data_IF_900223039744
#
_entry.id   IF_900223039744
#
_cell.length_a   1.000
_cell.length_b   1.000
_cell.length_c   1.000
_cell.angle_alpha   90.00
_cell.angle_beta   90.00
_cell.angle_gamma   90.00
#
_symmetry.space_group_name_H-M   'P 1'
#
loop_
_entity.id
_entity.type
_entity.pdbx_description
1 polymer ?
#
# COMPACT_ATOMS: atom_id res chain seq x y z
N UNK A 1 23.57 -34.95 -5.88
CA UNK A 1 23.00 -33.66 -5.54
C UNK A 1 22.39 -32.90 -6.66
N UNK A 2 20.89 -33.01 -6.47
CA UNK A 2 20.00 -32.56 -7.90
C UNK A 2 20.12 -30.50 -7.16
N UNK A 3 20.53 -29.85 -7.98
CA UNK A 3 20.15 -28.34 -8.04
C UNK A 3 18.72 -27.93 -8.64
N UNK A 4 18.25 -28.20 -7.06
CA UNK A 4 16.58 -27.40 -7.50
C UNK A 4 16.33 -26.08 -7.73
N UNK A 5 17.06 -25.61 -9.03
CA UNK A 5 16.47 -24.05 -8.97
C UNK A 5 14.81 -24.22 -9.81
N UNK A 6 14.42 -24.57 -8.85
CA UNK A 6 12.93 -23.97 -9.13
C UNK A 6 12.67 -22.35 -9.02
N UNK A 7 13.05 -22.18 -10.26
CA UNK A 7 11.87 -20.27 -10.45
C UNK A 7 10.56 -20.70 -10.09
N UNK A 8 10.21 -20.71 -9.27
CA UNK A 8 8.53 -20.71 -9.11
C UNK A 8 8.30 -19.54 -9.75
N UNK A 9 7.42 -19.76 -10.67
CA UNK A 9 6.96 -18.84 -11.74
C UNK A 9 6.54 -17.35 -10.18
N UNK A 10 6.46 -16.72 -10.79
CA UNK A 10 5.79 -15.73 -9.39
C UNK A 10 4.88 -15.14 -10.64
N UNK A 11 3.57 -15.13 -9.88
CA UNK A 11 2.37 -14.55 -10.60
C UNK A 11 1.78 -13.35 -9.52
N UNK A 12 1.41 -12.33 -10.71
CA UNK A 12 0.60 -11.07 -9.53
C UNK A 12 -0.49 -11.06 -10.22
N UNK A 13 -1.53 -10.56 -9.40
CA UNK A 13 -3.04 -10.44 -10.09
C UNK A 13 -3.37 -9.38 -8.93
N UNK A 14 -4.25 -8.56 -9.66
CA UNK A 14 -5.13 -7.56 -8.80
C UNK A 14 -6.44 -8.16 -9.21
N UNK A 15 -7.54 -7.76 -8.33
CA UNK A 15 -8.61 -8.00 -7.30
C UNK A 15 -9.45 -7.24 -7.57
N UNK A 16 -10.55 -7.27 -7.44
CA UNK A 16 -11.74 -5.80 -7.47
C UNK A 16 -12.25 -6.53 -5.83
N UNK A 17 -13.63 -5.88 -5.41
CA UNK A 17 -14.00 -6.09 -4.03
C UNK A 17 -14.36 -7.74 -3.49
N UNK A 18 -14.97 -7.94 -4.72
CA UNK A 18 -15.63 -9.75 -4.34
C UNK A 18 -14.38 -10.40 -4.32
N UNK A 19 -13.32 -10.56 -4.55
CA UNK A 19 -12.47 -11.66 -4.73
C UNK A 19 -11.44 -10.99 -3.54
N UNK A 20 -11.27 -9.89 -3.14
CA UNK A 20 -10.34 -9.10 -2.12
C UNK A 20 -11.46 -9.76 -1.06
N UNK A 21 -12.30 -9.61 -0.75
CA UNK A 21 -13.30 -10.37 0.25
C UNK A 21 -13.39 -11.66 0.64
N UNK A 22 -13.17 -12.04 -0.46
CA UNK A 22 -12.76 -14.01 -0.21
C UNK A 22 -11.52 -13.98 0.28
N UNK A 23 -10.64 -12.93 -0.20
CA UNK A 23 -8.91 -13.54 0.16
C UNK A 23 -8.67 -12.42 1.44
N UNK A 24 -9.94 -12.13 2.23
CA UNK A 24 -9.27 -10.86 3.50
C UNK A 24 -8.88 -12.19 4.77
N UNK A 25 -8.98 -12.85 4.73
CA UNK A 25 -8.18 -13.68 5.50
C UNK A 25 -6.66 -14.15 5.61
N UNK A 26 -6.00 -14.22 4.10
CA UNK A 26 -4.94 -14.61 3.80
C UNK A 26 -4.45 -13.35 3.59
N UNK A 27 -5.11 -12.21 3.51
CA UNK A 27 -4.35 -10.46 3.21
C UNK A 27 -4.12 -10.23 5.03
N UNK A 28 -5.10 -10.48 6.09
CA UNK A 28 -4.72 -9.60 7.29
C UNK A 28 -4.01 -10.75 7.65
N UNK A 29 -3.46 -12.28 7.43
CA UNK A 29 -2.08 -12.58 7.80
C UNK A 29 -1.44 -12.68 7.05
N UNK A 30 -0.85 -12.26 6.12
CA UNK A 30 0.51 -11.55 5.37
C UNK A 30 0.39 -10.38 5.86
N UNK A 31 -0.86 -9.62 6.18
CA UNK A 31 -0.34 -7.69 7.14
C UNK A 31 0.51 -8.62 8.32
N UNK A 32 -0.48 -9.30 9.11
CA UNK A 32 0.37 -9.74 10.46
C UNK A 32 1.78 -10.38 10.43
N UNK A 33 1.98 -10.82 9.65
CA UNK A 33 3.48 -11.30 9.20
C UNK A 33 4.50 -10.42 8.64
N UNK A 34 3.93 -9.33 7.76
CA UNK A 34 5.04 -8.49 6.94
C UNK A 34 4.91 -7.01 8.34
N UNK A 35 3.60 -6.77 9.28
CA UNK A 35 3.64 -5.69 10.63
C UNK A 35 4.25 -6.03 11.80
N UNK A 36 4.32 -7.17 12.04
CA UNK A 36 4.61 -8.02 13.26
C UNK A 36 6.21 -7.30 13.23
N UNK A 37 7.06 -7.47 12.40
CA UNK A 37 8.09 -7.09 12.12
C UNK A 37 9.17 -5.72 12.17
N UNK A 38 10.07 -5.68 12.80
CA UNK A 38 10.97 -3.97 12.38
C UNK A 38 10.51 -3.42 11.18
N UNK A 39 10.92 -2.40 11.02
CA UNK A 39 10.52 -1.43 12.18
C UNK A 39 9.57 -1.02 12.72
N UNK A 40 8.28 -1.82 12.14
CA UNK A 40 6.63 -1.76 12.87
C UNK A 40 6.27 -2.05 13.89
N UNK A 41 6.80 -3.08 14.10
CA UNK A 41 6.58 -4.31 15.66
C UNK A 41 5.32 -3.77 16.12
N UNK A 42 4.04 -4.48 15.00
CA UNK A 42 2.69 -4.30 15.14
C UNK A 42 2.26 -4.92 16.58
N UNK A 43 0.77 -4.88 16.66
CA UNK A 43 0.38 -5.79 18.11
C UNK A 43 -0.93 -6.22 17.63
N UNK A 44 -1.13 -7.25 18.47
CA UNK A 44 -2.62 -7.98 18.39
C UNK A 44 -3.74 -6.82 18.48
N UNK A 45 -3.91 -6.07 18.51
CA UNK A 45 -4.76 -5.11 18.68
C UNK A 45 -5.05 -4.25 17.44
N UNK A 46 -3.42 -4.12 17.24
CA UNK A 46 -3.56 -3.10 15.89
C UNK A 46 -4.03 -4.54 14.26
N UNK A 47 -3.44 -5.23 14.86
CA UNK A 47 -3.88 -6.60 13.38
C UNK A 47 -5.58 -7.16 13.79
N UNK A 48 -6.23 -7.07 15.06
CA UNK A 48 -7.44 -7.31 15.15
C UNK A 48 -8.12 -6.25 14.09
N UNK A 49 -8.29 -4.93 14.42
CA UNK A 49 -8.56 -3.48 14.08
C UNK A 49 -8.44 -3.54 12.61
N UNK A 50 -7.28 -3.98 12.26
CA UNK A 50 -6.54 -4.79 10.27
C UNK A 50 -8.02 -5.59 9.96
N UNK A 51 -8.41 -6.20 10.91
CA UNK A 51 -9.39 -7.66 10.25
C UNK A 51 -10.53 -7.26 10.30
N UNK A 52 -10.76 -6.02 11.06
CA UNK A 52 -11.90 -5.77 11.49
C UNK A 52 -12.49 -4.58 9.79
N UNK A 53 -11.02 -3.82 9.48
CA UNK A 53 -11.10 -2.44 8.68
C UNK A 53 -11.12 -2.69 7.03
N UNK A 54 -9.92 -4.03 6.91
CA UNK A 54 -10.28 -4.53 5.66
C UNK A 54 -11.50 -5.07 4.81
N UNK A 55 -12.17 -5.00 5.61
CA UNK A 55 -13.38 -5.72 4.43
C UNK A 55 -14.33 -4.62 4.35
N UNK A 56 -14.23 -3.37 5.11
CA UNK A 56 -14.82 -1.36 4.77
C UNK A 56 -14.17 -0.72 3.65
N UNK A 57 -12.77 -1.37 3.60
CA UNK A 57 -11.89 -0.89 2.52
C UNK A 57 -11.80 -1.41 0.85
N UNK A 58 -12.47 -2.55 1.45
CA UNK A 58 -12.30 -3.45 0.07
C UNK A 58 -13.58 -3.22 -0.80
N UNK A 59 -14.56 -2.35 0.20
CA UNK A 59 -16.25 -2.15 -0.50
C UNK A 59 -16.22 -0.43 -0.79
N UNK A 60 -14.88 0.35 -0.86
CA UNK A 60 -14.81 1.37 -1.09
C UNK A 60 -14.92 1.42 -2.82
N UNK A 61 -15.45 2.42 -3.35
CA UNK A 61 -15.09 2.76 -5.06
C UNK A 61 -13.45 2.76 -5.77
N UNK A 62 -13.60 1.96 -6.39
CA UNK A 62 -12.26 1.65 -7.37
C UNK A 62 -11.13 1.09 -6.52
N UNK A 63 -11.92 0.06 -5.22
CA UNK A 63 -10.39 -0.43 -4.37
C UNK A 63 -10.06 -1.73 -4.92
N UNK A 64 -8.67 -1.42 -5.13
CA UNK A 64 -7.81 -2.39 -5.96
C UNK A 64 -6.99 -3.41 -4.82
N UNK A 65 -6.79 -4.20 -4.85
CA UNK A 65 -5.75 -4.99 -4.73
C UNK A 65 -5.25 -6.29 -5.61
N UNK A 66 -3.63 -5.90 -5.04
CA UNK A 66 -2.68 -6.41 -6.05
C UNK A 66 -2.02 -7.29 -5.14
N UNK A 67 -2.02 -9.13 -5.52
CA UNK A 67 -1.53 -10.06 -4.67
C UNK A 67 -0.09 -10.63 -5.94
N UNK A 68 0.74 -11.00 -4.90
CA UNK A 68 2.14 -11.81 -5.39
C UNK A 68 1.95 -13.48 -5.37
N UNK A 69 1.93 -14.30 -5.64
CA UNK A 69 2.43 -15.06 -5.25
C UNK A 69 3.91 -16.32 -5.38
N UNK A 70 4.22 -17.21 -4.88
CA UNK A 70 5.09 -17.62 -5.60
C UNK A 70 4.19 -19.89 -5.47
N UNK A 71 3.98 -20.14 -6.69
CA UNK A 71 3.37 -21.62 -6.78
C UNK A 71 1.81 -21.17 -6.00
N UNK A 72 1.56 -22.01 -4.78
CA UNK A 72 0.26 -21.75 -4.13
C UNK A 72 0.70 -20.79 -2.74
N UNK A 73 1.63 -20.34 -2.31
CA UNK A 73 1.79 -19.45 -1.62
C UNK A 73 1.79 -17.77 -2.21
N UNK A 74 1.14 -17.35 -0.79
CA UNK A 74 1.03 -15.84 -0.99
C UNK A 74 2.09 -15.48 -0.31
N UNK A 75 3.10 -14.16 -1.26
CA UNK A 75 3.96 -13.38 -0.76
C UNK A 75 4.40 -12.19 -0.76
N UNK A 76 3.33 -11.64 -1.18
CA UNK A 76 2.85 -10.10 -0.93
C UNK A 76 1.88 -9.86 -1.30
N UNK A 77 1.16 -8.65 -0.95
CA UNK A 77 0.45 -7.62 -1.10
C UNK A 77 0.12 -5.94 -1.29
N UNK A 78 -0.97 -5.23 -1.76
CA UNK A 78 -0.90 -4.00 -2.12
C UNK A 78 -2.41 -3.32 -2.16
N UNK A 79 -2.83 -2.54 -1.34
CA UNK A 79 -4.21 -2.60 -1.98
C UNK A 79 -4.76 -0.71 -1.71
N UNK A 80 -5.38 -0.42 -2.18
CA UNK A 80 -6.10 0.87 -1.90
C UNK A 80 -6.74 1.14 -2.63
N UNK A 81 -7.39 2.30 -2.57
CA UNK A 81 -8.86 3.43 -3.45
C UNK A 81 -8.27 4.53 -3.71
N UNK A 82 -9.18 4.93 -5.26
CA UNK A 82 -9.01 6.67 -5.15
C UNK A 82 -9.65 7.41 -3.87
N UNK A 83 -8.94 8.18 -4.11
CA UNK A 83 -9.39 9.88 -2.89
C UNK A 83 -10.97 10.05 -3.46
N UNK A 84 -11.91 10.24 -2.25
CA UNK A 84 -13.26 10.71 -2.86
C UNK A 84 -12.95 12.29 -3.11
N UNK A 85 -14.02 12.85 -3.92
CA UNK A 85 -13.91 14.20 -3.92
C UNK A 85 -14.14 14.79 -3.03
N UNK A 86 -15.04 14.41 -1.58
CA UNK A 86 -14.54 15.39 -0.03
C UNK A 86 -13.60 14.71 1.07
N UNK A 87 -12.54 14.20 0.25
CA UNK A 87 -11.51 13.43 0.85
C UNK A 87 -11.07 14.37 2.17
N UNK A 88 -10.81 14.15 3.19
CA UNK A 88 -9.39 14.49 4.48
C UNK A 88 -8.28 14.31 4.28
N UNK A 89 -7.74 13.78 3.05
CA UNK A 89 -6.53 12.87 3.47
C UNK A 89 -5.64 14.08 3.34
N UNK A 90 -5.87 15.67 2.43
CA UNK A 90 -4.86 16.65 2.83
C UNK A 90 -5.32 17.53 3.34
N UNK A 91 -5.88 17.37 4.42
CA UNK A 91 -6.32 18.19 5.85
C UNK A 91 -5.25 17.85 6.86
N UNK A 92 -4.98 18.84 7.54
CA UNK A 92 -3.98 18.73 8.83
C UNK A 92 -2.05 18.18 8.67
N UNK A 93 -2.26 19.05 7.30
CA UNK A 93 -0.68 18.95 7.18
C UNK A 93 0.38 19.77 7.75
N UNK A 94 1.37 19.49 8.49
CA UNK A 94 2.31 20.08 8.63
C UNK A 94 2.50 21.83 7.68
N UNK A 95 2.54 20.93 7.00
CA UNK A 95 3.02 21.91 5.22
C UNK A 95 1.88 21.96 4.67
N UNK A 96 1.29 23.05 5.12
CA UNK A 96 -0.18 23.00 4.22
C UNK A 96 -0.03 22.85 2.24
N UNK A 97 -0.72 22.43 1.41
CA UNK A 97 -0.57 22.14 -0.21
C UNK A 97 -1.39 23.08 -0.25
N UNK A 98 -1.48 23.99 -1.53
CA UNK A 98 -2.58 24.96 -2.08
C UNK A 98 -4.06 23.84 -2.38
N UNK A 99 -4.81 24.63 -2.55
CA UNK A 99 -6.39 24.17 -2.73
C UNK A 99 -6.73 23.58 -4.22
N UNK A 100 -5.86 23.55 -5.33
CA UNK A 100 -5.56 23.03 -6.65
C UNK A 100 -5.19 21.79 -6.32
N UNK A 101 -3.62 21.56 -5.62
CA UNK A 101 -3.09 20.42 -5.47
C UNK A 101 -4.09 19.21 -4.51
N UNK A 102 -5.33 19.89 -3.47
CA UNK A 102 -5.68 19.10 -2.73
C UNK A 102 -6.90 18.65 -2.87
N UNK A 103 -7.05 19.64 -4.28
CA UNK A 103 -8.76 19.51 -4.94
C UNK A 103 -8.96 17.81 -5.55
N UNK A 104 -9.68 16.58 -5.23
CA UNK A 104 -9.88 15.34 -6.00
C UNK A 104 -11.21 15.15 -6.20
N UNK A 105 -11.13 14.43 -6.93
CA UNK A 105 -12.82 14.33 -8.26
C UNK A 105 -13.12 12.93 -8.01
N UNK A 106 -12.67 12.30 -6.93
CA UNK A 106 -12.99 10.27 -6.87
C UNK A 106 -12.56 9.43 -7.66
N UNK A 107 -11.43 10.30 -9.05
CA UNK A 107 -10.55 9.40 -10.00
C UNK A 107 -9.40 10.08 -9.65
N UNK A 108 -9.11 11.14 -9.40
CA UNK A 108 -7.46 11.88 -9.62
C UNK A 108 -6.03 11.33 -9.02
N UNK A 109 -6.58 11.00 -7.55
CA UNK A 109 -5.27 10.88 -6.72
C UNK A 109 -6.20 9.22 -6.26
N UNK A 110 -4.93 8.29 -6.72
CA UNK A 110 -4.70 6.64 -5.55
C UNK A 110 -4.12 6.60 -4.84
N UNK A 111 -4.73 6.17 -3.78
CA UNK A 111 -4.64 6.49 -2.43
C UNK A 111 -3.81 4.85 -2.04
N UNK A 112 -2.27 4.44 -1.71
CA UNK A 112 -1.72 3.32 -1.33
C UNK A 112 -2.15 3.28 -0.03
N UNK A 113 -3.13 1.94 0.14
CA UNK A 113 -3.27 1.92 1.84
C UNK A 113 -2.15 1.48 2.61
N UNK A 114 -2.35 -0.26 2.52
CA UNK A 114 -0.93 -0.73 2.92
C UNK A 114 -0.37 -1.71 1.95
N UNK A 115 0.96 -1.82 1.78
CA UNK A 115 2.00 -2.62 1.66
C UNK A 115 2.62 -3.50 1.70
N UNK A 116 3.06 -4.58 1.17
CA UNK A 116 3.68 -5.70 1.99
C UNK A 116 4.11 -6.98 1.27
N UNK A 117 5.53 -7.40 1.47
CA UNK A 117 6.07 -8.53 0.79
C UNK A 117 6.55 -9.77 2.63
N UNK A 118 6.67 -10.32 2.65
CA UNK A 118 7.45 -11.81 3.08
C UNK A 118 8.73 -10.97 3.53
N UNK A 119 9.42 -11.30 4.58
CA UNK A 119 10.68 -10.58 4.84
C UNK A 119 11.21 -11.73 4.15
N UNK A 120 11.22 -13.10 4.09
CA UNK A 120 12.46 -14.12 3.13
C UNK A 120 12.66 -13.71 1.56
N UNK A 121 11.16 -12.58 1.04
CA UNK A 121 11.06 -12.77 -0.27
C UNK A 121 11.23 -11.25 -0.85
N UNK A 122 11.99 -10.74 -0.17
CA UNK A 122 12.33 -9.19 -0.39
C UNK A 122 13.64 -9.51 -1.21
N UNK A 123 13.84 -8.54 -1.62
CA UNK A 123 15.52 -8.07 -2.61
C UNK A 123 14.98 -8.59 -4.13
N UNK A 124 13.66 -9.46 -4.09
CA UNK A 124 13.92 -9.92 -5.79
C UNK A 124 12.74 -9.39 -6.94
N UNK A 125 12.47 -8.29 -6.26
CA UNK A 125 11.79 -6.91 -7.00
C UNK A 125 10.42 -7.43 -7.17
N UNK A 126 9.78 -8.43 -5.81
CA UNK A 126 8.09 -8.58 -5.94
C UNK A 126 7.99 -7.60 -5.84
N UNK A 127 8.25 -6.57 -4.63
CA UNK A 127 7.36 -5.46 -4.19
C UNK A 127 7.22 -4.57 -5.58
N UNK A 128 8.31 -4.49 -6.21
CA UNK A 128 8.84 -2.77 -7.11
C UNK A 128 6.95 -3.70 -8.51
N UNK A 129 6.77 -5.08 -8.71
CA UNK A 129 6.20 -5.60 -9.60
C UNK A 129 4.69 -5.31 -8.96
N UNK A 130 4.46 -5.66 -7.67
CA UNK A 130 2.98 -5.64 -6.80
C UNK A 130 2.82 -3.67 -7.13
N UNK A 131 3.87 -2.64 -6.93
CA UNK A 131 3.47 -1.84 -6.58
C UNK A 131 2.89 -1.20 -8.49
N UNK A 132 4.11 -1.39 -9.63
CA UNK A 132 3.55 -0.78 -10.86
C UNK A 132 2.45 -1.65 -10.88
N UNK A 133 1.54 -3.30 -10.74
CA UNK A 133 0.89 -3.43 -11.14
C UNK A 133 -0.61 -3.03 -10.25
N UNK A 134 -0.84 -2.61 -9.34
CA UNK A 134 -1.23 -1.63 -8.38
C UNK A 134 -1.65 -0.43 -9.27
N UNK A 135 -0.66 -0.01 -9.34
CA UNK A 135 -1.01 1.58 -9.92
C UNK A 135 -1.29 1.79 -11.53
N UNK A 136 -0.53 0.91 -12.10
CA UNK A 136 -0.69 1.06 -13.75
C UNK A 136 -2.28 0.76 -13.72
N UNK A 137 -3.09 -0.01 -13.29
CA UNK A 137 -4.29 -0.26 -13.70
C UNK A 137 -5.49 0.38 -12.96
N UNK A 138 -4.84 1.64 -12.18
CA UNK A 138 -5.30 2.55 -11.40
C UNK A 138 -6.65 3.51 -12.37
N UNK A 139 -6.16 3.91 -13.09
CA UNK A 139 -6.87 5.34 -14.06
C UNK A 139 -6.48 6.66 -13.38
N UNK A 140 -5.93 6.48 -12.58
CA UNK A 140 -5.65 7.32 -11.77
C UNK A 140 -3.99 8.43 -12.16
N UNK A 141 -4.34 9.84 -12.20
CA UNK A 141 -3.28 10.87 -12.44
C UNK A 141 -1.96 10.71 -11.79
N UNK A 142 -2.17 10.62 -10.50
CA UNK A 142 -1.49 11.07 -9.51
C UNK A 142 -1.31 9.29 -8.71
N UNK A 143 -0.19 9.11 -7.26
CA UNK A 143 -0.92 8.16 -6.57
C UNK A 143 0.01 9.04 -4.81
N UNK A 144 -1.21 8.67 -3.92
CA UNK A 144 -0.38 8.98 -2.28
C UNK A 144 -0.29 7.70 -1.42
N UNK A 145 0.27 8.34 -0.64
CA UNK A 145 0.45 7.20 0.72
C UNK A 145 0.88 8.22 1.83
N UNK A 146 1.09 7.38 2.66
CA UNK A 146 1.39 7.69 4.46
C UNK A 146 2.11 6.27 5.22
N UNK A 147 4.00 6.70 5.14
CA UNK A 147 4.84 6.21 5.58
C UNK A 147 5.30 6.44 6.90
N UNK A 148 5.61 5.58 7.65
CA UNK A 148 6.13 6.49 8.92
C UNK A 148 7.61 6.48 9.03
N UNK A 149 8.07 7.76 9.50
CA UNK A 149 9.29 8.57 9.40
C UNK A 149 10.75 7.52 9.60
N UNK A 150 10.24 6.70 10.64
CA UNK A 150 10.98 5.42 11.28
C UNK A 150 11.37 3.80 10.02
N UNK A 151 10.65 3.95 8.86
CA UNK A 151 10.49 3.34 8.19
C UNK A 151 11.53 3.51 7.40
N UNK A 152 12.85 3.90 7.65
CA UNK A 152 13.95 4.50 6.49
C UNK A 152 14.36 3.40 5.32
N UNK A 153 14.15 2.81 5.52
CA UNK A 153 14.52 1.58 4.29
C UNK A 153 13.40 1.56 3.39
N UNK A 154 11.89 1.70 3.60
CA UNK A 154 10.83 1.52 3.06
C UNK A 154 10.93 2.79 2.34
N UNK A 155 11.14 3.86 3.06
CA UNK A 155 11.18 5.71 2.59
C UNK A 155 12.23 5.77 1.34
N UNK A 156 13.28 5.23 1.76
CA UNK A 156 14.43 5.13 0.78
C UNK A 156 14.20 4.11 -0.64
N UNK A 157 13.34 3.19 -0.88
CA UNK A 157 12.59 2.83 -1.83
C UNK A 157 11.90 3.40 -2.33
N UNK A 158 11.12 4.14 -1.92
CA UNK A 158 9.67 5.23 -2.52
C UNK A 158 10.77 6.28 -3.16
N UNK A 159 11.47 6.78 -2.50
CA UNK A 159 12.36 7.47 -3.61
C UNK A 159 12.64 7.11 -4.24
N UNK A 160 13.33 6.03 -4.61
CA UNK A 160 13.88 5.26 -5.77
C UNK A 160 12.91 5.06 -6.88
N UNK A 161 11.67 4.92 -6.49
CA UNK A 161 10.27 4.78 -7.23
C UNK A 161 10.03 5.85 -7.90
N UNK A 162 10.64 7.28 -7.39
CA UNK A 162 10.13 8.41 -8.08
C UNK A 162 8.88 9.50 -7.14
N UNK A 163 8.94 8.56 -5.96
CA UNK A 163 8.06 9.51 -4.96
C UNK A 163 8.44 10.52 -4.01
N UNK A 164 7.86 11.31 -3.46
CA UNK A 164 8.44 12.46 -3.26
C UNK A 164 7.81 12.78 -1.99
N UNK A 165 7.96 13.29 -0.62
CA UNK A 165 7.72 13.98 0.46
C UNK A 165 7.19 15.62 0.11
N UNK A 166 5.68 15.12 0.27
CA UNK A 166 5.05 16.34 0.23
C UNK A 166 4.87 17.18 1.55
N UNK A 167 4.50 16.66 2.48
CA UNK A 167 4.88 17.14 3.95
C UNK A 167 4.92 15.94 4.49
N UNK A 168 4.03 15.86 6.40
CA UNK A 168 4.17 15.21 7.39
C UNK A 168 2.36 15.50 8.15
N UNK A 169 2.29 14.57 8.46
CA UNK A 169 0.95 14.37 9.32
C UNK A 169 0.92 13.51 10.55
N UNK A 170 0.17 14.67 11.69
CA UNK A 170 -0.25 13.51 12.73
C UNK A 170 -1.72 12.78 12.45
N UNK A 171 -1.74 11.73 13.16
CA UNK A 171 -2.60 10.66 12.67
C UNK A 171 -3.37 10.84 14.70
N UNK A 172 -4.29 11.22 14.65
CA UNK A 172 -5.23 11.00 15.98
C UNK A 172 -5.36 9.88 16.58
N UNK A 173 -5.13 9.46 18.24
CA UNK A 173 -4.94 8.38 18.67
C UNK A 173 -6.20 6.98 18.16
N UNK A 174 -6.08 6.08 18.18
CA UNK A 174 -5.11 5.21 19.07
C UNK A 174 -3.97 4.87 17.76
N UNK A 175 -3.87 5.56 17.02
CA UNK A 175 -2.50 4.84 16.09
C UNK A 175 -1.61 5.10 16.85
N UNK A 176 -0.63 3.58 16.98
CA UNK A 176 0.92 3.72 17.99
C UNK A 176 2.42 4.91 17.37
N UNK A 177 2.20 5.01 16.25
CA UNK A 177 2.59 5.87 15.64
C UNK A 177 1.77 7.34 15.18
N UNK A 178 2.30 8.29 15.72
CA UNK A 178 1.36 9.42 15.35
C UNK A 178 1.49 9.66 14.01
N UNK A 179 2.99 9.71 13.73
CA UNK A 179 3.51 10.77 12.93
C UNK A 179 3.78 10.22 11.27
N UNK A 180 3.46 10.45 10.39
CA UNK A 180 3.26 9.99 9.05
C UNK A 180 4.08 11.15 8.31
N UNK A 181 4.70 10.81 7.00
CA UNK A 181 5.02 10.97 6.09
C UNK A 181 4.25 11.20 5.01
N UNK A 182 3.83 12.15 4.30
CA UNK A 182 2.95 11.99 2.75
C UNK A 182 3.64 12.20 2.04
N UNK A 183 3.78 11.36 0.83
CA UNK A 183 4.69 10.72 -0.27
C UNK A 183 3.13 10.79 -1.17
N UNK A 184 3.85 11.20 -2.91
CA UNK A 184 3.25 11.62 -4.13
C UNK A 184 3.75 11.22 -5.16
N UNK A 185 3.43 10.17 -5.92
CA UNK A 185 3.54 9.86 -7.44
C UNK A 185 3.02 10.53 -7.87
N UNK A 186 3.96 11.42 -9.21
CA UNK A 186 3.09 12.05 -10.14
C UNK A 186 3.18 11.67 -11.31
N UNK A 187 4.25 10.57 -11.34
CA UNK A 187 4.74 9.50 -12.83
C UNK A 187 4.56 8.60 -12.53
N UNK A 188 2.63 8.07 -12.84
CA UNK A 188 2.28 6.96 -12.80
C UNK A 188 3.11 5.89 -13.50
N UNK A 189 3.11 4.55 -13.13
CA UNK A 189 3.25 3.32 -14.04
C UNK A 189 2.31 2.85 -15.02
N UNK A 190 3.39 3.04 -16.08
CA UNK A 190 2.37 2.52 -17.86
C UNK A 190 1.64 4.20 -18.12
N UNK A 191 1.78 5.11 -17.48
CA UNK A 191 1.33 6.30 -18.08
C UNK A 191 2.33 6.70 -19.80
N UNK A 192 1.45 6.13 -20.66
CA UNK A 192 2.94 6.51 -22.16
C UNK A 192 1.59 7.01 -23.28
#
# INVERSE_FOLDING_TARGET
>A
MTDRTLTDEMTIETHGCREALALAGTICDLYEAVFSLPPFNGNAAEFANQRSYFPKLAERPGFRLTTARSGPEFIGFGYGYPLPADTHWWSRLAEPVDEEFAAETGTRTFAVIDYGVLSDRRGAGVGHRIHDELLSGSGAERATLSVQPKAVRTREIYRRWGWRKVSHKLMDPPIPAPLFDILVLEEMPGAR
#
